data_IF_281879431187
#
_entry.id   IF_281879431187
#
_cell.length_a   1.000
_cell.length_b   1.000
_cell.length_c   1.000
_cell.angle_alpha   90.00
_cell.angle_beta   90.00
_cell.angle_gamma   90.00
#
_symmetry.space_group_name_H-M   'P 1'
#
loop_
_entity.id
_entity.type
_entity.pdbx_description
1 polymer ?
#
# COMPACT_ATOMS: atom_id res chain seq x y z
N UNK A 1 -15.11 1.26 -7.10
CA UNK A 1 -14.58 0.49 -7.35
C UNK A 1 -13.44 1.38 -6.36
N UNK A 2 -12.41 0.70 -5.58
CA UNK A 2 -11.37 1.70 -4.65
C UNK A 2 -10.39 1.99 -5.52
N UNK A 3 -10.25 3.16 -5.48
CA UNK A 3 -9.05 3.90 -6.59
C UNK A 3 -7.61 4.19 -5.00
N UNK A 4 -6.71 4.17 -5.46
CA UNK A 4 -5.83 4.82 -4.37
C UNK A 4 -4.62 5.43 -6.01
N UNK A 5 -4.42 6.85 -5.16
CA UNK A 5 -3.30 7.68 -5.71
C UNK A 5 -2.19 7.30 -5.91
N UNK A 6 -1.16 7.35 -6.94
CA UNK A 6 0.35 6.73 -6.66
C UNK A 6 1.12 7.43 -7.28
N UNK A 7 2.28 8.27 -6.94
CA UNK A 7 3.27 9.17 -7.42
C UNK A 7 3.85 7.86 -8.44
N UNK A 8 5.02 7.70 -9.47
CA UNK A 8 4.70 7.48 -10.88
C UNK A 8 6.11 7.48 -10.12
N UNK A 9 7.29 8.44 -9.75
CA UNK A 9 8.48 8.82 -9.49
C UNK A 9 8.52 8.13 -8.45
N UNK A 10 7.91 7.45 -7.03
CA UNK A 10 7.74 6.75 -5.87
C UNK A 10 8.02 4.99 -6.26
N UNK A 11 6.89 5.55 -7.38
CA UNK A 11 6.80 3.75 -7.87
C UNK A 11 8.06 3.52 -8.44
N UNK A 12 8.88 4.18 -9.47
CA UNK A 12 9.74 3.74 -10.00
C UNK A 12 11.05 3.09 -8.44
N UNK A 13 11.27 4.53 -8.00
CA UNK A 13 12.10 4.27 -6.72
C UNK A 13 11.82 2.57 -5.92
N UNK A 14 10.57 2.58 -5.05
CA UNK A 14 10.49 1.63 -4.97
C UNK A 14 10.41 0.51 -5.39
N UNK A 15 9.96 0.29 -6.77
CA UNK A 15 10.28 -1.33 -7.30
C UNK A 15 11.88 -1.30 -8.26
N UNK A 16 12.66 -0.12 -8.39
CA UNK A 16 13.49 -0.64 -8.63
C UNK A 16 13.97 -0.25 -10.24
N UNK A 17 13.13 0.38 -11.12
CA UNK A 17 13.19 0.29 -12.44
C UNK A 17 12.84 2.01 -12.59
N UNK A 18 13.49 2.82 -12.43
CA UNK A 18 13.50 3.84 -12.71
C UNK A 18 13.64 4.25 -13.99
N UNK A 19 13.98 3.16 -15.16
CA UNK A 19 14.06 3.51 -16.63
C UNK A 19 12.93 3.14 -17.50
N UNK A 20 11.81 2.89 -16.39
CA UNK A 20 10.83 2.81 -16.89
C UNK A 20 9.86 4.12 -17.20
N UNK A 21 9.50 4.28 -18.10
CA UNK A 21 8.55 5.77 -18.91
C UNK A 21 6.91 5.21 -17.94
N UNK A 22 6.04 6.71 -18.16
CA UNK A 22 4.31 6.25 -17.52
C UNK A 22 4.09 5.47 -18.14
N UNK A 23 4.08 4.92 -20.06
CA UNK A 23 3.67 4.40 -20.13
C UNK A 23 3.68 2.92 -20.23
N UNK A 24 5.01 2.85 -19.99
CA UNK A 24 5.12 1.57 -19.43
C UNK A 24 5.15 0.81 -18.43
N UNK A 25 4.47 1.83 -17.25
CA UNK A 25 4.14 1.75 -15.72
C UNK A 25 2.58 1.37 -15.68
N UNK A 26 1.80 2.18 -16.51
CA UNK A 26 0.48 2.06 -16.98
C UNK A 26 0.09 0.25 -17.53
N UNK A 27 1.08 0.15 -18.65
CA UNK A 27 0.66 -1.29 -19.07
C UNK A 27 1.25 -2.50 -18.06
N UNK A 28 2.24 -1.81 -17.47
CA UNK A 28 2.32 -3.13 -16.50
C UNK A 28 1.28 -3.19 -15.54
N UNK A 29 0.69 -2.38 -14.79
CA UNK A 29 -0.05 -2.05 -13.79
C UNK A 29 -1.45 -2.45 -14.42
N UNK A 30 -1.94 -1.75 -15.67
CA UNK A 30 -3.06 -2.72 -16.41
C UNK A 30 -3.37 -4.57 -16.47
N UNK A 31 -2.46 -5.27 -16.51
CA UNK A 31 -1.82 -6.72 -16.56
C UNK A 31 -1.09 -7.19 -14.75
N UNK A 32 -1.92 -6.66 -14.21
CA UNK A 32 -1.60 -6.72 -12.69
C UNK A 32 -3.59 -6.29 -12.30
N UNK A 33 -4.15 -5.84 -13.16
CA UNK A 33 -5.63 -5.38 -13.12
C UNK A 33 -6.02 -3.93 -12.22
N UNK A 34 -4.47 -3.14 -12.43
CA UNK A 34 -4.90 -1.59 -11.65
C UNK A 34 -4.85 -0.68 -13.23
N UNK A 35 -5.77 -0.52 -13.09
CA UNK A 35 -6.67 -0.23 -14.40
C UNK A 35 -6.70 2.18 -14.09
N UNK A 36 -5.58 2.31 -14.89
CA UNK A 36 -5.22 4.01 -14.91
C UNK A 36 -6.50 4.82 -15.16
N UNK A 37 -7.11 5.21 -14.65
CA UNK A 37 -8.44 6.33 -14.56
C UNK A 37 -7.69 7.82 -15.48
N UNK A 38 -6.86 8.36 -14.26
CA UNK A 38 -6.89 9.89 -14.94
C UNK A 38 -5.72 10.27 -13.81
N UNK A 39 -4.89 11.38 -14.22
CA UNK A 39 -4.41 12.33 -12.68
C UNK A 39 -4.70 12.71 -11.95
N UNK A 40 -4.33 12.99 -11.02
CA UNK A 40 -4.89 13.64 -10.09
C UNK A 40 -3.73 15.15 -10.33
N UNK A 41 -4.25 16.20 -8.95
CA UNK A 41 -3.84 17.31 -9.42
C UNK A 41 -2.15 17.81 -9.06
N UNK A 42 -1.94 16.52 -8.00
CA UNK A 42 -0.78 16.48 -7.86
C UNK A 42 0.32 15.61 -8.66
N UNK A 43 -0.26 15.11 -10.41
CA UNK A 43 0.27 14.57 -11.27
C UNK A 43 0.94 12.98 -10.64
N UNK A 44 -0.25 12.11 -9.83
CA UNK A 44 -0.20 10.56 -9.54
C UNK A 44 -0.74 10.41 -10.00
N UNK A 45 -0.72 8.78 -10.55
CA UNK A 45 -1.84 8.07 -11.31
C UNK A 45 -2.92 7.86 -10.27
N UNK A 46 -4.08 7.95 -10.51
CA UNK A 46 -5.13 7.51 -10.65
C UNK A 46 -5.50 5.87 -11.09
N UNK A 47 -5.37 5.23 -9.82
CA UNK A 47 -5.55 3.47 -10.34
C UNK A 47 -6.37 3.03 -9.32
N UNK A 48 -7.51 2.17 -10.52
CA UNK A 48 -9.05 1.79 -10.11
C UNK A 48 -8.60 0.13 -10.02
N UNK A 49 -9.00 -0.66 -9.16
CA UNK A 49 -8.72 -2.03 -8.89
C UNK A 49 -10.00 -2.90 -8.32
N UNK A 50 -9.86 -4.05 -8.59
CA UNK A 50 -11.08 -4.78 -7.83
C UNK A 50 -10.33 -5.14 -5.89
N UNK A 51 -11.68 -5.17 -5.51
CA UNK A 51 -11.69 -4.47 -4.24
C UNK A 51 -11.17 -5.58 -2.90
N UNK A 52 -10.81 -6.90 -3.85
CA UNK A 52 -10.25 -7.88 -3.10
C UNK A 52 -8.88 -8.07 -2.59
N UNK A 53 -8.10 -7.08 -3.46
CA UNK A 53 -6.81 -6.75 -3.26
C UNK A 53 -6.61 -5.62 -2.14
N UNK A 54 -6.57 -5.74 -0.81
CA UNK A 54 -6.36 -4.69 0.04
C UNK A 54 -5.24 -4.19 0.30
N UNK A 55 -4.07 -5.18 -0.21
CA UNK A 55 -2.77 -5.11 0.03
C UNK A 55 -2.17 -3.72 -0.96
N UNK A 56 -3.26 -3.28 -2.03
CA UNK A 56 -2.79 -2.32 -2.58
C UNK A 56 -3.49 -1.08 -2.76
N UNK A 57 -3.58 -0.89 -1.51
CA UNK A 57 -4.36 0.60 -1.27
C UNK A 57 -3.01 1.71 -0.74
N UNK A 58 -1.77 1.22 -0.95
CA UNK A 58 -0.81 2.52 -0.85
C UNK A 58 0.29 2.53 -2.44
N UNK A 59 0.89 2.98 -2.40
CA UNK A 59 2.12 2.82 -3.57
C UNK A 59 3.10 1.77 -2.90
N UNK A 60 3.55 1.64 -1.70
CA UNK A 60 3.77 0.43 -1.24
C UNK A 60 3.24 -1.14 -1.62
N UNK A 61 2.14 -1.07 -1.58
CA UNK A 61 1.62 -2.44 -2.06
C UNK A 61 1.48 -2.53 -3.25
N UNK A 62 1.49 -1.20 -4.14
CA UNK A 62 1.25 -1.71 -5.68
C UNK A 62 2.83 -1.81 -5.93
N UNK A 63 3.65 -1.06 -5.48
CA UNK A 63 4.86 -1.43 -5.85
C UNK A 63 5.71 -2.53 -5.49
N UNK A 64 4.98 -3.57 -4.61
CA UNK A 64 5.50 -4.75 -4.16
C UNK A 64 4.60 -5.85 -5.24
N UNK A 65 3.65 -5.09 -5.35
CA UNK A 65 2.58 -6.11 -6.71
C UNK A 65 3.45 -6.34 -7.47
N UNK A 66 4.02 -5.13 -8.10
CA UNK A 66 5.00 -4.64 -9.75
C UNK A 66 6.16 -5.50 -9.63
N UNK A 67 7.23 -5.47 -8.19
CA UNK A 67 8.65 -6.48 -7.91
C UNK A 67 7.80 -8.28 -8.36
N UNK A 68 7.00 -8.81 -7.62
CA UNK A 68 6.39 -9.93 -7.90
C UNK A 68 5.89 -10.06 -9.46
N UNK A 69 5.60 -9.14 -10.50
CA UNK A 69 5.05 -9.37 -11.62
C UNK A 69 6.43 -9.48 -12.54
N UNK A 70 7.78 -8.48 -12.44
CA UNK A 70 8.92 -8.63 -12.55
C UNK A 70 10.15 -10.18 -12.34
N UNK A 71 9.50 -10.51 -11.49
CA UNK A 71 10.32 -11.57 -10.54
C UNK A 71 11.52 -10.84 -9.59
N UNK A 72 11.45 -10.18 -9.00
CA UNK A 72 12.77 -9.66 -8.78
C UNK A 72 12.43 -10.00 -6.82
N UNK A 73 10.86 -10.11 -6.63
CA UNK A 73 10.60 -10.54 -5.37
C UNK A 73 9.83 -11.93 -5.76
N UNK A 74 10.05 -13.24 -4.59
CA UNK A 74 9.40 -14.33 -4.50
C UNK A 74 9.01 -14.63 -2.90
N UNK A 75 8.36 -15.96 -3.11
CA UNK A 75 7.38 -16.26 -1.84
C UNK A 75 6.80 -15.21 -0.78
N UNK A 76 6.55 -15.37 0.36
CA UNK A 76 5.68 -14.34 0.81
C UNK A 76 6.65 -14.16 1.97
N UNK A 77 6.09 -12.37 2.08
CA UNK A 77 6.71 -11.86 2.92
C UNK A 77 6.36 -11.46 4.19
N UNK A 78 7.38 -12.68 5.02
CA UNK A 78 6.89 -12.22 6.84
C UNK A 78 8.19 -11.53 7.27
N UNK A 79 7.73 -10.50 7.89
CA UNK A 79 8.26 -9.96 8.88
C UNK A 79 9.11 -9.98 9.95
N UNK A 80 10.24 -10.21 10.27
CA UNK A 80 10.58 -9.92 11.61
C UNK A 80 10.00 -9.30 12.79
N UNK A 81 9.74 -10.39 13.63
CA UNK A 81 9.11 -9.88 14.79
C UNK A 81 9.82 -10.29 16.30
N UNK A 82 9.69 -9.53 17.25
CA UNK A 82 10.45 -9.89 18.55
C UNK A 82 9.41 -10.21 19.75
N UNK A 83 9.66 -10.37 20.84
CA UNK A 83 9.14 -10.81 22.25
C UNK A 83 8.07 -8.91 22.41
N UNK A 84 6.69 -9.47 22.85
CA UNK A 84 5.54 -8.04 22.51
C UNK A 84 6.58 -7.62 23.82
N UNK A 85 6.87 -6.09 24.21
CA UNK A 85 6.89 -4.97 25.17
C UNK A 85 5.91 -4.12 25.80
N UNK A 86 5.00 -4.54 24.55
CA UNK A 86 3.94 -3.38 24.84
C UNK A 86 2.55 -4.51 25.37
N UNK A 87 1.67 -4.15 25.98
CA UNK A 87 0.16 -4.33 26.31
C UNK A 87 -1.21 -3.27 25.96
N UNK A 88 -2.07 -3.55 24.94
CA UNK A 88 -3.01 -3.10 24.63
C UNK A 88 -3.96 -3.64 26.04
N UNK A 89 -4.63 -2.87 26.21
CA UNK A 89 -5.97 -3.05 27.37
C UNK A 89 -7.10 -2.25 26.50
N UNK A 90 -7.87 -3.62 26.75
CA UNK A 90 -9.25 -3.04 25.94
C UNK A 90 -10.10 -2.84 27.51
N UNK A 91 -10.48 -1.76 27.57
CA UNK A 91 -11.65 -1.36 28.84
C UNK A 91 -12.97 -1.20 28.06
N UNK A 92 -13.23 -1.19 26.68
CA UNK A 92 -14.93 -1.29 26.07
C UNK A 92 -14.41 -1.44 24.87
N UNK A 93 -15.30 -2.68 24.62
CA UNK A 93 -15.19 -2.91 23.62
C UNK A 93 -16.53 -3.46 22.51
N UNK A 94 -16.72 -2.99 21.37
CA UNK A 94 -18.16 -3.20 20.78
C UNK A 94 -18.43 -4.77 20.51
N UNK A 95 -19.21 -5.64 20.71
CA UNK A 95 -19.90 -7.18 20.13
C UNK A 95 -19.64 -7.13 18.82
N UNK A 96 -19.62 -6.07 18.02
CA UNK A 96 -19.51 -6.71 16.75
C UNK A 96 -18.05 -6.61 15.99
N UNK A 97 -17.14 -6.21 17.35
CA UNK A 97 -15.78 -6.23 16.93
C UNK A 97 -14.75 -6.38 18.36
N UNK A 98 -15.03 -7.96 18.53
CA UNK A 98 -14.19 -8.20 20.16
C UNK A 98 -12.95 -8.35 20.13
N UNK A 99 -12.36 -8.14 18.92
CA UNK A 99 -10.83 -8.62 18.73
C UNK A 99 -9.90 -7.18 18.21
N UNK A 100 -8.78 -6.74 18.82
CA UNK A 100 -7.70 -5.80 18.56
C UNK A 100 -6.38 -6.75 18.80
N UNK A 101 -5.93 -5.75 17.41
CA UNK A 101 -4.45 -6.16 17.40
C UNK A 101 -4.01 -5.23 17.11
N UNK A 102 -2.01 -4.90 17.40
CA UNK A 102 -1.47 -4.33 17.22
C UNK A 102 0.09 -4.67 17.09
N UNK A 103 0.59 -3.58 16.52
CA UNK A 103 2.23 -3.50 16.64
C UNK A 103 2.99 -2.39 16.83
N UNK A 104 4.59 -2.49 17.36
CA UNK A 104 4.78 -0.63 17.63
C UNK A 104 6.24 -1.42 17.09
N UNK A 105 6.25 -0.65 15.72
CA UNK A 105 7.21 0.06 14.79
C UNK A 105 8.54 0.97 15.20
N UNK A 106 10.09 0.74 15.89
CA UNK A 106 10.51 2.02 16.01
C UNK A 106 11.41 1.66 14.99
N UNK A 107 12.49 3.02 15.31
CA UNK A 107 13.74 3.67 14.06
C UNK A 107 12.79 3.79 12.80
N UNK A 108 11.47 4.21 13.22
CA UNK A 108 11.12 4.45 11.67
C UNK A 108 11.73 5.77 11.15
N UNK A 109 12.30 6.17 10.12
CA UNK A 109 12.52 7.66 9.30
C UNK A 109 11.74 7.57 8.36
N UNK A 110 10.89 8.30 8.68
CA UNK A 110 9.00 8.69 7.58
C UNK A 110 9.36 10.15 6.57
N UNK A 111 9.46 9.95 5.22
CA UNK A 111 9.94 10.85 4.81
C UNK A 111 8.65 11.73 4.58
N UNK A 112 7.96 12.72 4.18
CA UNK A 112 6.98 13.34 3.53
C UNK A 112 5.68 12.94 3.06
N UNK A 113 5.98 11.84 2.03
CA UNK A 113 5.35 11.01 1.07
C UNK A 113 5.46 10.02 2.10
N UNK A 114 6.10 9.16 2.47
CA UNK A 114 5.60 8.02 3.38
C UNK A 114 4.73 7.71 4.37
N UNK A 115 4.42 9.13 4.86
CA UNK A 115 3.73 9.82 5.79
C UNK A 115 2.37 9.78 5.29
N UNK A 116 2.10 10.58 3.74
CA UNK A 116 1.16 10.69 3.29
C UNK A 116 1.17 9.49 2.65
N UNK A 117 1.36 8.53 2.23
CA UNK A 117 1.01 7.24 1.76
C UNK A 117 0.24 5.96 3.04
N UNK A 118 0.58 6.54 4.33
CA UNK A 118 0.43 5.79 5.30
C UNK A 118 -0.77 6.52 5.84
N UNK A 119 -0.76 7.82 5.80
CA UNK A 119 -2.25 8.21 6.04
C UNK A 119 -3.32 7.88 4.83
N UNK A 120 -3.34 7.45 3.71
CA UNK A 120 -4.05 6.86 2.43
C UNK A 120 -4.32 5.85 2.61
N UNK A 121 -3.49 4.89 3.55
CA UNK A 121 -3.73 3.71 4.02
C UNK A 121 -5.19 3.70 4.84
N UNK A 122 -4.49 3.89 5.76
CA UNK A 122 -5.52 3.67 6.76
C UNK A 122 -6.84 4.69 6.14
N UNK A 123 -7.12 5.52 5.53
CA UNK A 123 -8.31 6.39 4.98
C UNK A 123 -8.99 4.96 4.15
N UNK A 124 -8.19 4.63 3.22
CA UNK A 124 -8.87 3.32 2.12
C UNK A 124 -9.52 2.27 2.94
N UNK A 125 -8.83 1.87 3.73
CA UNK A 125 -8.97 0.56 4.50
C UNK A 125 -10.15 1.06 5.98
N UNK A 126 -10.47 1.90 6.06
CA UNK A 126 -11.96 2.46 6.74
C UNK A 126 -12.61 2.75 6.15
N UNK A 127 -12.51 3.44 4.37
CA UNK A 127 -13.44 3.03 3.93
C UNK A 127 -13.75 1.83 3.30
N UNK A 128 -13.21 0.57 3.22
CA UNK A 128 -13.52 -0.10 2.57
C UNK A 128 -13.61 -1.44 3.30
N UNK A 129 -13.38 -1.32 4.54
CA UNK A 129 -13.43 -2.28 5.41
C UNK A 129 -14.27 -1.50 7.05
N UNK A 130 -14.23 -0.31 6.88
CA UNK A 130 -14.83 0.12 8.68
C UNK A 130 -15.96 0.30 8.75
#
# INVERSE_FOLDING_TARGET
MPVVDVDPEELRYLTGHEEKDDDQLKSDLFDLGLEFEGWTDDEEFQLEFAPDRLDRLSVEGVARSLRYHYGDDRGVYVPNTNSAEWTIHVEDQPEERPYVTGAVVRGLDLSDGALESLIQVQEKLHATMG
#
